data_IF_116171468133
#
_entry.id   IF_116171468133
#
_cell.length_a   1.000
_cell.length_b   1.000
_cell.length_c   1.000
_cell.angle_alpha   90.00
_cell.angle_beta   90.00
_cell.angle_gamma   90.00
#
_symmetry.space_group_name_H-M   'P 1'
#
loop_
_entity.id
_entity.type
_entity.pdbx_description
1 polymer ?
#
# COMPACT_ATOMS: atom_id res chain seq x y z
N UNK A 1 -49.11 15.89 -10.18
CA UNK A 1 -48.61 14.68 -9.89
C UNK A 1 -47.51 15.07 -9.46
N UNK A 2 -46.60 15.16 -7.96
CA UNK A 2 -45.99 16.53 -7.72
C UNK A 2 -44.83 15.87 -7.02
N UNK A 3 -43.32 15.89 -7.06
CA UNK A 3 -42.51 14.38 -6.67
C UNK A 3 -41.90 14.96 -5.19
N UNK A 4 -41.90 13.72 -4.76
CA UNK A 4 -41.38 13.12 -3.72
C UNK A 4 -39.20 13.13 -3.29
N UNK A 5 -38.92 14.05 -3.01
CA UNK A 5 -37.44 14.16 -3.08
C UNK A 5 -37.14 14.23 -1.44
N UNK A 6 -36.57 12.46 -0.78
CA UNK A 6 -35.75 12.47 -0.01
C UNK A 6 -34.14 12.76 0.30
N UNK A 7 -34.05 13.57 0.73
CA UNK A 7 -32.64 14.42 1.12
C UNK A 7 -32.36 14.02 1.97
N UNK A 8 -31.52 13.14 1.98
CA UNK A 8 -30.68 12.57 3.32
C UNK A 8 -29.30 13.59 3.90
N UNK A 9 -29.49 13.46 4.98
CA UNK A 9 -28.60 14.41 5.72
C UNK A 9 -26.82 13.81 5.87
N UNK A 10 -26.30 15.17 5.60
CA UNK A 10 -25.07 15.06 5.51
C UNK A 10 -24.62 16.18 6.00
N UNK A 11 -23.40 16.43 6.97
CA UNK A 11 -22.49 17.88 7.58
C UNK A 11 -22.68 18.92 7.98
N UNK A 12 -22.95 18.52 9.12
CA UNK A 12 -22.98 19.87 9.92
C UNK A 12 -21.78 19.44 11.49
N UNK A 13 -20.35 19.30 11.40
CA UNK A 13 -19.99 19.24 12.63
C UNK A 13 -18.43 19.93 12.52
N UNK A 14 -18.84 21.48 12.60
CA UNK A 14 -17.97 22.23 13.14
C UNK A 14 -17.59 22.39 14.01
N UNK A 15 -16.50 22.05 15.11
CA UNK A 15 -16.00 21.98 16.24
C UNK A 15 -14.48 22.05 16.12
N UNK A 16 -14.44 24.05 16.22
CA UNK A 16 -12.97 24.33 16.95
C UNK A 16 -12.93 23.99 18.32
N UNK A 17 -11.57 23.95 18.56
CA UNK A 17 -11.53 23.63 20.18
C UNK A 17 -10.51 24.00 20.52
N UNK A 18 -10.02 25.37 20.94
CA UNK A 18 -9.04 26.23 21.80
C UNK A 18 -8.19 25.62 22.54
N UNK A 19 -6.89 25.54 22.29
CA UNK A 19 -5.71 25.72 23.04
C UNK A 19 -5.69 25.87 24.55
N UNK A 20 -5.31 25.10 25.70
CA UNK A 20 -5.45 25.74 26.82
C UNK A 20 -4.37 24.89 27.43
N UNK A 21 -3.40 25.62 27.67
CA UNK A 21 -2.08 25.37 28.56
C UNK A 21 -2.56 24.56 30.02
N UNK A 22 -1.79 24.15 30.56
CA UNK A 22 -1.72 23.65 32.06
C UNK A 22 -0.25 22.68 32.25
N UNK A 23 0.52 23.40 32.80
CA UNK A 23 1.96 22.96 33.21
C UNK A 23 1.18 22.24 35.02
N UNK A 24 2.06 21.11 35.05
CA UNK A 24 2.66 20.62 35.64
C UNK A 24 1.94 19.74 37.39
N UNK A 25 2.44 18.56 37.87
CA UNK A 25 1.47 18.25 38.98
C UNK A 25 2.28 16.80 39.20
N UNK A 26 3.33 16.59 40.00
CA UNK A 26 4.19 15.28 40.38
C UNK A 26 2.76 14.66 41.24
N UNK A 27 2.52 13.40 41.47
CA UNK A 27 2.22 12.04 42.39
C UNK A 27 1.56 10.65 41.88
N UNK A 28 2.32 10.32 42.30
CA UNK A 28 2.71 8.20 42.84
C UNK A 28 0.97 7.41 42.06
N UNK A 29 1.33 6.77 41.65
CA UNK A 29 0.40 4.96 42.70
C UNK A 29 -0.50 4.50 41.88
N UNK A 30 -0.78 3.13 41.67
CA UNK A 30 -1.17 2.13 41.80
C UNK A 30 -2.68 1.82 41.18
N UNK A 31 -2.39 0.58 40.51
CA UNK A 31 -3.50 -0.71 39.81
C UNK A 31 -4.40 -0.35 39.17
N UNK A 32 -4.16 -1.07 37.93
CA UNK A 32 -5.38 -2.01 37.00
C UNK A 32 -6.45 -1.21 35.90
N UNK A 33 -5.94 -1.48 34.51
CA UNK A 33 -7.30 -2.25 33.70
C UNK A 33 -7.03 -1.91 32.63
N UNK A 34 -6.94 -2.50 31.65
CA UNK A 34 -6.47 -2.97 30.46
C UNK A 34 -7.45 -1.92 29.42
N UNK A 35 -6.50 -1.57 28.24
CA UNK A 35 -7.69 -1.06 27.11
C UNK A 35 -6.20 -0.34 25.72
N UNK A 36 -5.62 -1.47 25.65
CA UNK A 36 -5.59 -1.42 24.24
C UNK A 36 -5.94 -1.37 23.05
N UNK A 37 -6.26 0.08 22.59
CA UNK A 37 -7.13 0.10 21.21
C UNK A 37 -5.97 -0.12 20.46
N UNK A 38 -6.27 -1.34 19.35
CA UNK A 38 -5.52 -1.47 18.48
C UNK A 38 -5.97 -0.49 17.25
N UNK A 39 -5.48 0.39 16.78
CA UNK A 39 -5.30 1.66 15.84
C UNK A 39 -4.13 0.79 15.15
N UNK A 40 -4.73 -0.08 14.18
CA UNK A 40 -4.06 -0.48 12.25
C UNK A 40 -4.46 0.49 11.46
N UNK A 41 -3.72 1.36 11.99
CA UNK A 41 -2.75 2.75 11.15
C UNK A 41 -1.78 1.96 9.98
N UNK A 42 -2.48 2.49 8.49
CA UNK A 42 -1.64 1.68 7.55
C UNK A 42 -0.35 1.88 7.53
N UNK A 43 0.48 1.04 7.71
CA UNK A 43 1.97 1.01 7.49
C UNK A 43 2.16 1.24 6.35
N UNK A 44 2.46 2.34 5.84
CA UNK A 44 3.39 3.46 4.90
C UNK A 44 4.71 2.30 5.24
N UNK A 45 5.29 1.13 4.43
CA UNK A 45 6.70 0.93 4.25
C UNK A 45 7.53 1.90 3.58
N UNK A 46 7.39 2.80 4.28
CA UNK A 46 8.70 3.85 3.60
C UNK A 46 9.73 3.45 4.10
N UNK A 47 10.50 3.92 2.96
CA UNK A 47 12.00 3.22 2.85
C UNK A 47 12.45 3.36 4.24
N UNK A 48 12.83 2.34 5.06
CA UNK A 48 13.71 2.10 6.43
C UNK A 48 14.81 3.00 6.15
N UNK A 49 15.60 3.63 6.53
CA UNK A 49 17.15 3.76 6.32
C UNK A 49 17.85 2.75 6.38
N UNK A 50 18.55 2.53 5.21
CA UNK A 50 19.43 1.69 4.80
C UNK A 50 20.63 1.17 5.10
N UNK A 51 20.99 1.46 6.38
CA UNK A 51 22.24 1.41 7.56
C UNK A 51 20.88 0.74 8.99
N UNK A 52 19.92 0.41 9.12
CA UNK A 52 19.20 -0.17 10.18
C UNK A 52 19.19 -2.08 10.11
N UNK A 53 19.12 -2.18 8.36
CA UNK A 53 18.66 -3.10 7.67
C UNK A 53 19.68 -4.41 7.53
N UNK A 54 21.05 -3.51 7.54
CA UNK A 54 22.18 -4.40 6.99
C UNK A 54 22.37 -5.83 8.04
N UNK A 55 22.08 -5.25 9.01
CA UNK A 55 22.15 -6.48 9.93
C UNK A 55 20.85 -6.93 10.45
N UNK A 56 20.10 -7.01 9.86
CA UNK A 56 18.53 -7.27 10.65
C UNK A 56 18.50 -8.29 10.48
N UNK A 57 18.42 -9.37 11.98
CA UNK A 57 18.30 -10.71 11.87
C UNK A 57 17.20 -11.07 13.16
N UNK A 58 15.88 -12.04 12.57
CA UNK A 58 15.28 -12.27 13.85
C UNK A 58 15.58 -12.42 15.11
N UNK A 59 15.28 -11.78 16.12
CA UNK A 59 16.19 -12.24 17.69
C UNK A 59 17.28 -11.34 18.04
N UNK A 60 17.82 -10.49 16.78
CA UNK A 60 19.11 -9.70 17.36
C UNK A 60 17.95 -8.09 17.81
N UNK A 61 19.04 -7.79 18.29
CA UNK A 61 18.22 -6.57 18.97
C UNK A 61 18.40 -5.35 17.91
N UNK A 62 17.62 -4.22 18.52
CA UNK A 62 17.43 -3.12 16.81
C UNK A 62 17.30 -2.19 18.29
N UNK A 63 17.67 -0.99 17.37
CA UNK A 63 18.19 0.11 18.29
C UNK A 63 16.72 1.59 18.02
N UNK A 64 15.63 0.71 16.62
CA UNK A 64 14.09 2.03 16.66
C UNK A 64 13.14 0.97 16.60
N UNK A 65 12.47 1.31 17.06
CA UNK A 65 11.14 0.40 17.94
C UNK A 65 10.21 0.68 16.76
N UNK A 66 9.45 0.06 16.02
CA UNK A 66 8.61 0.46 14.91
C UNK A 66 9.55 0.23 13.41
N UNK A 67 10.84 0.28 13.76
CA UNK A 67 11.59 0.37 11.85
C UNK A 67 11.03 -1.55 11.77
N UNK A 68 10.96 -1.33 10.05
CA UNK A 68 10.71 -2.56 9.56
C UNK A 68 12.12 -2.86 8.46
N UNK A 69 12.44 -4.36 8.65
CA UNK A 69 13.62 -4.78 7.87
C UNK A 69 13.34 -5.89 6.77
N UNK A 70 13.73 -6.70 5.83
CA UNK A 70 13.65 -7.75 5.10
C UNK A 70 13.16 -7.61 4.00
N UNK A 71 13.37 -6.32 3.04
CA UNK A 71 13.54 -5.62 2.04
C UNK A 71 12.13 -5.40 1.52
N UNK A 72 11.72 -5.38 0.15
CA UNK A 72 10.04 -5.12 -0.34
C UNK A 72 10.12 -6.28 -0.62
N UNK A 73 8.53 -7.03 -0.13
CA UNK A 73 8.11 -8.32 -0.14
C UNK A 73 8.09 -8.51 -1.93
N UNK A 74 9.32 -9.24 -2.47
CA UNK A 74 9.75 -9.31 -3.83
C UNK A 74 8.49 -9.79 -4.34
N UNK A 75 7.29 -10.62 -3.84
CA UNK A 75 6.33 -10.52 -4.19
C UNK A 75 5.04 -10.14 -3.56
N UNK A 76 4.29 -8.85 -3.76
CA UNK A 76 3.84 -8.15 -3.02
C UNK A 76 2.51 -9.06 -2.83
N UNK A 77 2.36 -9.94 -3.52
CA UNK A 77 0.71 -10.58 -3.62
C UNK A 77 0.93 -11.92 -3.15
N UNK A 78 1.99 -12.06 -2.74
CA UNK A 78 2.07 -13.11 -1.22
C UNK A 78 2.28 -12.39 -0.15
N UNK A 79 1.81 -13.83 1.07
CA UNK A 79 2.31 -13.24 2.03
C UNK A 79 3.86 -13.40 2.37
N UNK A 80 4.33 -12.72 2.68
CA UNK A 80 5.95 -12.57 3.16
C UNK A 80 6.30 -12.09 4.86
N UNK A 81 7.44 -12.45 5.15
CA UNK A 81 7.91 -12.19 6.31
C UNK A 81 8.90 -10.98 6.83
N UNK A 82 8.47 -9.76 7.08
CA UNK A 82 9.09 -8.77 7.37
C UNK A 82 9.60 -8.89 8.69
N UNK A 83 10.96 -8.45 8.88
CA UNK A 83 11.01 -7.73 10.45
C UNK A 83 10.82 -6.49 10.81
N UNK A 84 10.19 -6.69 12.09
CA UNK A 84 9.79 -5.68 13.28
C UNK A 84 10.41 -5.47 13.97
N UNK A 85 11.05 -4.08 14.50
CA UNK A 85 11.28 -3.71 16.05
C UNK A 85 10.62 -3.60 16.55
N UNK A 86 10.33 -4.41 17.80
CA UNK A 86 9.51 -4.20 18.74
C UNK A 86 10.35 -4.74 20.62
N UNK A 87 10.42 -4.33 20.95
CA UNK A 87 10.94 -4.51 22.61
C UNK A 87 12.55 -4.58 22.58
N UNK A 88 12.92 -3.47 21.65
CA UNK A 88 14.47 -3.75 21.17
C UNK A 88 15.39 -4.87 20.78
N UNK A 89 14.24 -5.43 19.76
CA UNK A 89 14.65 -7.00 19.15
C UNK A 89 13.55 -6.91 17.96
N UNK A 90 14.36 -7.37 16.86
CA UNK A 90 13.77 -7.56 15.48
C UNK A 90 13.23 -9.03 15.62
N UNK A 91 11.74 -9.03 15.59
CA UNK A 91 10.72 -9.97 15.18
C UNK A 91 10.15 -10.17 14.07
N UNK A 92 9.98 -11.42 14.02
CA UNK A 92 9.13 -11.90 12.65
C UNK A 92 7.56 -11.56 12.45
N UNK A 93 7.58 -10.92 11.61
CA UNK A 93 6.11 -10.48 11.30
C UNK A 93 5.38 -11.24 9.83
N UNK A 94 4.10 -11.77 9.35
CA UNK A 94 3.66 -11.81 8.51
C UNK A 94 3.12 -10.69 7.62
N UNK A 95 3.35 -10.11 6.71
CA UNK A 95 2.48 -9.07 6.15
C UNK A 95 2.06 -10.08 5.16
N UNK A 96 0.25 -9.29 5.50
CA UNK A 96 -0.66 -9.81 4.36
C UNK A 96 -0.10 -9.72 2.69
N UNK A 97 -0.55 -10.43 2.08
CA UNK A 97 -0.69 -9.97 0.32
C UNK A 97 -1.45 -8.52 0.21
N UNK A 98 -0.70 -7.40 -0.40
CA UNK A 98 -1.46 -6.99 -1.25
C UNK A 98 -2.85 -7.06 -2.21
N UNK A 99 -3.61 -6.37 -2.28
CA UNK A 99 -4.71 -6.36 -3.49
C UNK A 99 -3.85 -6.39 -4.54
N UNK A 100 -4.06 -7.99 -5.53
CA UNK A 100 -3.58 -7.69 -6.49
C UNK A 100 -4.65 -8.76 -7.88
N UNK A 101 -4.07 -8.31 -9.12
CA UNK A 101 -5.36 -8.45 -9.90
C UNK A 101 -3.84 -9.44 -11.12
N UNK A 102 -4.66 -10.11 -12.07
CA UNK A 102 -4.16 -11.07 -13.02
C UNK A 102 -3.40 -9.96 -13.94
N UNK A 103 -1.93 -10.67 -14.68
CA UNK A 103 -1.53 -10.31 -15.47
C UNK A 103 -0.75 -11.29 -15.81
N UNK A 104 -1.82 -11.49 -17.06
CA UNK A 104 -1.37 -13.16 -17.79
C UNK A 104 -1.98 -14.36 -17.38
N UNK A 105 -1.33 -15.47 -17.46
CA UNK A 105 -1.48 -16.65 -16.91
C UNK A 105 -0.72 -16.71 -15.13
N UNK A 106 0.27 -16.38 -15.36
CA UNK A 106 1.08 -16.80 -14.23
C UNK A 106 1.31 -15.46 -13.29
N UNK A 107 1.50 -13.92 -13.88
CA UNK A 107 1.99 -13.29 -12.75
C UNK A 107 0.92 -12.53 -12.45
N UNK A 108 1.05 -11.66 -11.11
CA UNK A 108 -0.11 -11.18 -10.54
C UNK A 108 0.96 -9.74 -10.17
N UNK A 109 -0.08 -8.68 -10.81
CA UNK A 109 0.57 -7.36 -10.22
C UNK A 109 -0.35 -7.01 -8.75
N UNK A 110 0.22 -5.75 -8.35
CA UNK A 110 -0.40 -5.32 -7.34
C UNK A 110 -1.37 -4.23 -7.72
N UNK A 111 -2.53 -4.11 -7.06
CA UNK A 111 -4.06 -3.38 -7.73
C UNK A 111 -3.28 -1.46 -7.07
N UNK A 112 -3.87 -0.99 -8.09
CA UNK A 112 -3.77 0.43 -7.74
C UNK A 112 -1.80 1.27 -7.42
N UNK A 113 -1.33 0.68 -7.50
CA UNK A 113 0.05 1.07 -7.83
C UNK A 113 0.93 0.61 -8.73
N UNK A 114 0.82 -0.73 -9.83
CA UNK A 114 1.18 -1.35 -10.78
C UNK A 114 0.22 -1.38 -11.58
N UNK A 115 0.47 -1.40 -13.32
CA UNK A 115 -0.27 -1.90 -14.43
C UNK A 115 0.64 -3.13 -15.19
N UNK A 116 -0.59 -3.72 -16.02
CA UNK A 116 -0.25 -5.06 -16.35
C UNK A 116 0.61 -4.79 -17.76
N UNK A 117 2.06 -4.79 -18.06
CA UNK A 117 2.54 -4.27 -19.22
C UNK A 117 2.45 -6.03 -20.48
N UNK A 118 2.02 -5.84 -21.28
CA UNK A 118 1.29 -7.00 -21.92
C UNK A 118 2.38 -6.57 -23.69
N UNK A 119 3.32 -7.38 -23.90
CA UNK A 119 4.23 -7.23 -25.40
C UNK A 119 3.64 -8.35 -26.01
N UNK A 120 2.72 -8.23 -27.06
CA UNK A 120 2.56 -8.40 -28.06
C UNK A 120 3.61 -9.27 -29.52
N UNK A 121 3.44 -10.89 -29.46
CA UNK A 121 3.93 -11.13 -30.95
C UNK A 121 3.89 -10.44 -32.37
N UNK A 122 4.63 -10.19 -33.35
CA UNK A 122 4.26 -9.68 -34.44
C UNK A 122 3.73 -11.00 -35.25
N UNK A 123 4.44 -12.13 -34.61
CA UNK A 123 4.12 -13.68 -35.39
C UNK A 123 2.86 -14.81 -34.58
N UNK A 124 1.72 -14.79 -35.24
CA UNK A 124 0.95 -16.02 -34.19
C UNK A 124 0.24 -15.17 -33.29
N UNK A 125 -0.10 -13.76 -32.83
CA UNK A 125 -1.35 -13.43 -31.95
C UNK A 125 -0.89 -13.05 -30.88
N UNK A 126 0.06 -14.03 -30.10
CA UNK A 126 0.35 -14.49 -28.76
C UNK A 126 1.26 -13.18 -28.10
N UNK A 127 0.95 -13.08 -26.77
CA UNK A 127 1.64 -12.21 -25.97
C UNK A 127 3.18 -12.86 -26.21
N UNK A 128 4.16 -12.37 -26.33
CA UNK A 128 5.62 -12.55 -26.02
C UNK A 128 6.03 -12.53 -24.28
N UNK A 129 5.71 -11.44 -23.73
CA UNK A 129 5.76 -11.42 -22.31
C UNK A 129 4.74 -10.80 -21.62
N UNK A 130 4.84 -10.74 -20.12
CA UNK A 130 3.72 -9.96 -19.09
C UNK A 130 5.19 -9.47 -17.87
N UNK A 131 4.47 -7.92 -17.72
CA UNK A 131 5.49 -7.49 -16.51
C UNK A 131 4.10 -6.40 -15.97
N UNK A 132 4.75 -6.29 -14.56
CA UNK A 132 4.10 -5.21 -13.76
C UNK A 132 4.95 -4.19 -14.18
N UNK A 133 4.25 -2.46 -14.37
CA UNK A 133 4.86 -1.57 -14.50
C UNK A 133 4.67 -0.83 -13.38
N UNK A 134 5.14 -0.07 -12.73
CA UNK A 134 4.91 0.98 -11.59
C UNK A 134 3.69 2.47 -12.49
N UNK A 135 3.49 2.84 -11.79
CA UNK A 135 2.12 4.05 -12.26
C UNK A 135 3.37 4.75 -12.10
N UNK A 136 3.24 6.09 -12.73
CA UNK A 136 4.00 7.38 -12.54
C UNK A 136 3.57 8.10 -11.21
N UNK A 137 4.74 8.64 -10.37
CA UNK A 137 4.04 9.65 -8.91
C UNK A 137 3.44 10.25 -8.94
N UNK A 138 2.79 10.14 -8.02
CA UNK A 138 1.32 11.04 -7.96
C UNK A 138 -0.26 10.11 -8.38
N UNK A 139 -0.27 8.80 -8.52
CA UNK A 139 -1.28 8.17 -8.85
C UNK A 139 -1.72 7.18 -8.45
N UNK A 140 -1.58 6.86 -6.68
CA UNK A 140 -1.57 5.94 -5.75
C UNK A 140 -3.48 5.80 -5.55
N UNK A 141 -4.13 7.55 -5.61
CA UNK A 141 -5.12 7.31 -5.41
C UNK A 141 -6.47 7.00 -6.79
N UNK A 142 -6.36 6.11 -7.50
CA UNK A 142 -7.44 6.01 -8.64
C UNK A 142 -6.33 5.09 -9.93
N UNK A 143 -5.65 4.03 -9.87
CA UNK A 143 -5.16 3.78 -11.15
C UNK A 143 -5.94 3.42 -12.39
N UNK A 144 -6.03 4.29 -13.40
CA UNK A 144 -6.63 4.42 -14.39
C UNK A 144 -5.32 4.93 -15.94
N UNK A 145 -6.02 4.83 -17.16
CA UNK A 145 -5.46 5.00 -18.35
C UNK A 145 -4.47 6.34 -17.97
N UNK A 146 -5.03 7.22 -17.39
CA UNK A 146 -4.63 8.42 -17.14
C UNK A 146 -3.18 8.30 -16.72
N UNK A 147 -2.70 7.32 -15.33
CA UNK A 147 -1.39 7.07 -15.08
C UNK A 147 -0.71 6.56 -15.78
N UNK A 148 -0.77 5.90 -16.92
CA UNK A 148 0.29 5.38 -17.69
C UNK A 148 0.88 6.51 -18.34
N UNK A 149 2.22 5.73 -18.91
CA UNK A 149 3.10 7.07 -19.18
C UNK A 149 2.41 7.45 -20.81
N UNK A 150 2.23 8.34 -21.06
CA UNK A 150 2.08 9.20 -21.85
C UNK A 150 2.19 8.57 -23.69
N UNK A 151 3.51 7.99 -23.40
CA UNK A 151 3.78 6.78 -24.89
C UNK A 151 3.01 6.04 -24.88
N UNK A 152 2.32 5.07 -23.80
CA UNK A 152 1.94 3.84 -23.70
C UNK A 152 0.30 4.12 -23.71
N UNK A 153 -0.22 4.84 -23.23
CA UNK A 153 -1.62 5.18 -22.79
C UNK A 153 -2.71 4.78 -24.17
N UNK A 154 -2.47 5.19 -25.40
CA UNK A 154 -3.12 4.59 -26.69
C UNK A 154 -3.08 3.44 -26.21
N UNK A 155 -2.45 2.34 -26.06
CA UNK A 155 -2.52 0.94 -26.11
C UNK A 155 -3.30 0.30 -24.43
N UNK A 156 -3.40 1.44 -23.68
CA UNK A 156 -4.32 1.16 -22.44
C UNK A 156 -5.34 0.41 -22.36
N UNK A 157 -5.80 -0.66 -21.67
CA UNK A 157 -7.31 -0.78 -21.41
C UNK A 157 -7.49 -0.73 -19.68
N UNK A 158 -8.83 -0.27 -19.40
CA UNK A 158 -9.34 -0.16 -18.06
C UNK A 158 -10.64 -0.61 -18.00
N UNK A 159 -10.75 -2.03 -16.96
CA UNK A 159 -11.95 -2.79 -16.58
C UNK A 159 -12.78 -1.92 -15.81
N UNK A 160 -12.10 -1.13 -15.33
CA UNK A 160 -12.67 -0.51 -13.60
C UNK A 160 -11.83 -1.35 -12.66
N UNK A 161 -12.03 -0.93 -11.50
CA UNK A 161 -11.43 -1.49 -10.22
C UNK A 161 -9.84 -1.37 -9.95
N UNK A 162 -9.26 -0.42 -10.77
CA UNK A 162 -7.77 -0.27 -10.80
C UNK A 162 -6.78 -1.14 -11.27
N UNK A 163 -7.76 -2.40 -12.18
CA UNK A 163 -7.26 -3.02 -12.86
C UNK A 163 -6.98 -2.28 -14.18
N UNK A 164 -5.67 -2.21 -14.72
CA UNK A 164 -4.98 -1.65 -15.95
C UNK A 164 -4.07 -2.15 -16.80
N UNK A 165 -4.46 -2.54 -18.10
CA UNK A 165 -3.18 -3.10 -18.91
C UNK A 165 -3.03 -2.46 -20.36
N UNK A 166 -1.85 -2.62 -20.55
CA UNK A 166 -0.91 -1.69 -21.87
C UNK A 166 -1.02 -3.07 -22.86
N UNK A 167 -1.45 -3.01 -23.75
CA UNK A 167 -1.16 -3.95 -24.92
C UNK A 167 0.19 -3.43 -26.04
N UNK A 168 1.10 -3.60 -25.75
CA UNK A 168 2.10 -2.92 -26.56
C UNK A 168 1.91 -3.69 -28.20
N UNK A 169 2.49 -3.23 -29.40
CA UNK A 169 2.16 -4.15 -30.07
C UNK A 169 3.65 -4.83 -30.25
N UNK A 170 4.47 -5.66 -30.80
CA UNK A 170 5.15 -6.33 -30.95
C UNK A 170 6.17 -5.52 -32.20
N UNK A 171 7.51 -5.39 -31.66
CA UNK A 171 8.37 -4.89 -32.63
C UNK A 171 8.94 -5.93 -34.08
#
# INVERSE_FOLDING_TARGET
MTAGILRGMMSRWSFAIAFALALAGCGASHDGTDAGSSDAGASDAGSGDAGACADATEGASCSMEGSFCGGPCTDACSFCNVLECSGGTWMRREAPPAPCFACGDALRCPLDVSYCRVARSDVGGVPDSYACADYEPGCADGATCECVPESERGFCTDEGGGEVTVDLPGG
#
